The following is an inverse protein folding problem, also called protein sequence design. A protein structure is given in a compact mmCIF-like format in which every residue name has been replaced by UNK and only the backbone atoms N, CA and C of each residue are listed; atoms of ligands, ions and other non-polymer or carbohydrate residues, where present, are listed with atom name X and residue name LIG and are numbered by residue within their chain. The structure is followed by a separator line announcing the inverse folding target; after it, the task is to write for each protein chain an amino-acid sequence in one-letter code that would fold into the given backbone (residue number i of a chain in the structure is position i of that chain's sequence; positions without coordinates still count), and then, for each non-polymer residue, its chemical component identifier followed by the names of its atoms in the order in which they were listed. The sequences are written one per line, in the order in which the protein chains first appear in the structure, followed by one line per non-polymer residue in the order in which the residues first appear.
data_IF_145642337318
#
_entry.id   IF_145642337318
#
_cell.length_a   1.000
_cell.length_b   1.000
_cell.length_c   1.000
_cell.angle_alpha   90.00
_cell.angle_beta   90.00
_cell.angle_gamma   90.00
#
_symmetry.space_group_name_H-M   'P 1'
#
loop_
_entity.id
_entity.type
_entity.pdbx_description
1 polymer ?
#
# COMPACT_ATOMS: atom_id res chain seq x y z
N UNK A 1 -2.15 -3.98 -19.14
CA UNK A 1 -0.69 -3.95 -18.29
C UNK A 1 -1.26 -3.79 -16.75
N UNK A 2 -1.38 -4.43 -16.11
CA UNK A 2 -1.67 -4.63 -14.97
C UNK A 2 -0.68 -4.32 -13.49
N UNK A 3 -0.94 -3.49 -12.84
CA UNK A 3 -0.65 -3.47 -11.17
C UNK A 3 0.42 -5.22 -10.50
N UNK A 4 0.85 -6.04 -11.76
CA UNK A 4 1.50 -6.85 -11.50
C UNK A 4 3.80 -6.62 -10.62
N UNK A 5 3.88 -5.80 -11.39
CA UNK A 5 4.98 -5.48 -10.77
C UNK A 5 4.82 -3.75 -9.35
N UNK A 6 4.05 -3.47 -9.16
CA UNK A 6 3.71 -2.74 -7.74
C UNK A 6 3.32 -3.92 -6.72
N UNK A 7 3.63 -4.01 -5.43
CA UNK A 7 3.87 -3.98 -4.31
C UNK A 7 3.17 -2.89 -3.26
N UNK A 8 2.42 -3.34 -2.75
CA UNK A 8 2.16 -2.53 -1.43
C UNK A 8 2.93 -2.93 -0.24
N UNK A 9 3.24 -2.59 0.61
CA UNK A 9 4.34 -2.87 1.79
C UNK A 9 2.96 -2.66 3.29
N UNK A 10 2.23 -4.17 4.00
CA UNK A 10 1.60 -3.96 5.12
C UNK A 10 2.49 -3.04 6.29
N UNK A 11 1.85 -2.90 7.55
CA UNK A 11 2.38 -2.22 8.54
C UNK A 11 3.03 -3.64 9.44
N UNK A 12 3.02 -5.23 8.81
CA UNK A 12 3.78 -6.33 9.53
C UNK A 12 4.73 -6.59 8.51
N UNK A 13 5.24 -5.48 7.83
CA UNK A 13 6.34 -5.95 6.90
C UNK A 13 5.92 -6.66 5.74
N UNK A 14 5.06 -7.05 5.85
CA UNK A 14 4.85 -8.07 4.17
C UNK A 14 4.66 -7.48 2.94
N UNK A 15 4.71 -7.68 1.95
CA UNK A 15 4.09 -7.35 0.49
C UNK A 15 3.14 -8.32 0.06
N UNK A 16 2.04 -7.11 -0.80
CA UNK A 16 1.14 -7.71 -1.26
C UNK A 16 0.99 -6.97 -2.86
N UNK A 17 0.27 -7.88 -4.06
CA UNK A 17 0.66 -7.38 -4.95
C UNK A 17 -0.48 -6.23 -4.93
N UNK A 18 -0.30 -5.18 -6.01
CA UNK A 18 -1.73 -4.15 -6.11
C UNK A 18 -2.25 -4.92 -7.10
N UNK A 19 -2.33 -5.90 -8.22
CA UNK A 19 -3.32 -6.54 -8.33
C UNK A 19 -4.05 -7.27 -8.34
N UNK A 20 -3.68 -7.78 -6.68
CA UNK A 20 -4.41 -8.62 -6.13
C UNK A 20 -5.47 -7.70 -5.11
N UNK A 21 -5.18 -6.56 -4.75
CA UNK A 21 -6.16 -5.16 -4.26
C UNK A 21 -8.25 -5.23 -5.22
N UNK A 22 -8.25 -5.40 -4.36
CA UNK A 22 -9.87 -5.13 -4.68
C UNK A 22 -11.08 -4.51 -4.02
N UNK A 23 -9.90 -3.70 -2.89
CA UNK A 23 -10.62 -2.60 -2.22
C UNK A 23 -9.46 -1.91 -1.31
N UNK A 24 -9.93 -0.38 -0.83
CA UNK A 24 -9.06 -0.35 -0.04
C UNK A 24 -10.10 0.38 1.37
N UNK A 25 -9.91 0.14 2.57
CA UNK A 25 -10.97 0.74 3.23
C UNK A 25 -10.17 1.30 4.47
N UNK A 26 -11.03 2.19 5.68
CA UNK A 26 -10.41 2.71 6.70
C UNK A 26 -11.50 2.52 7.87
N UNK A 27 -11.30 1.76 8.52
CA UNK A 27 -12.29 1.56 9.87
C UNK A 27 -11.98 1.68 11.06
N UNK A 28 -11.84 1.34 12.32
CA UNK A 28 -11.96 1.95 13.89
C UNK A 28 -11.79 0.28 14.44
N UNK A 29 -10.62 0.43 14.99
CA UNK A 29 -10.22 -1.31 15.96
C UNK A 29 -11.72 -1.07 17.01
N UNK A 30 -12.27 -1.69 17.49
CA UNK A 30 -12.92 -1.83 18.97
C UNK A 30 -12.18 -1.11 20.15
N UNK A 31 -12.94 -0.54 21.01
CA UNK A 31 -12.50 -0.05 21.89
C UNK A 31 -12.32 -1.17 23.15
N UNK A 32 -11.23 -0.99 23.17
CA UNK A 32 -10.78 -2.38 24.77
C UNK A 32 -10.50 -0.76 25.86
N UNK A 33 -10.83 -1.66 27.06
CA UNK A 33 -10.61 -1.40 28.49
C UNK A 33 -9.04 -0.83 28.54
N UNK A 34 -8.60 0.24 28.69
CA UNK A 34 -7.16 0.24 28.99
C UNK A 34 -6.25 0.50 27.51
N UNK A 35 -7.26 0.69 25.79
CA UNK A 35 -6.36 1.09 24.68
C UNK A 35 -7.46 1.63 24.25
N UNK A 36 -7.38 2.98 23.50
CA UNK A 36 -8.03 3.51 22.83
C UNK A 36 -8.29 3.08 21.26
N UNK A 37 -9.36 3.25 20.85
CA UNK A 37 -9.46 2.96 19.31
C UNK A 37 -8.94 3.49 18.63
N UNK A 38 -8.30 2.47 17.49
CA UNK A 38 -7.20 3.51 16.70
C UNK A 38 -7.85 3.39 15.19
N UNK A 39 -7.95 3.77 14.27
CA UNK A 39 -7.91 3.94 12.77
C UNK A 39 -6.82 3.13 12.06
N UNK A 40 -7.75 2.00 10.79
CA UNK A 40 -6.41 1.37 10.53
C UNK A 40 -6.83 1.68 8.83
N UNK A 41 -6.18 1.60 7.67
CA UNK A 41 -6.20 1.66 6.58
C UNK A 41 -5.82 0.32 6.45
N UNK A 42 -6.20 0.13 5.41
CA UNK A 42 -6.35 -1.39 4.92
C UNK A 42 -6.82 -1.73 3.20
N UNK A 43 -5.56 -2.52 2.86
CA UNK A 43 -6.53 -3.19 1.44
C UNK A 43 -6.84 -4.53 1.81
N UNK A 44 -8.14 -4.85 0.61
CA UNK A 44 -9.19 -5.79 0.52
C UNK A 44 -8.53 -6.56 -0.55
N UNK A 45 -7.88 -7.62 -0.41
CA UNK A 45 -7.53 -8.75 -1.13
C UNK A 45 -8.60 -9.92 -1.91
N UNK A 46 -8.67 -10.07 -3.26
CA UNK A 46 -9.55 -11.06 -3.59
C UNK A 46 -8.67 -12.53 -3.72
N UNK A 47 -8.55 -12.62 -2.38
CA UNK A 47 -8.06 -14.10 -1.97
C UNK A 47 -8.79 -14.71 -0.97
N UNK A 48 -9.81 -16.05 -1.09
CA UNK A 48 -10.57 -16.71 0.26
C UNK A 48 -9.11 -17.07 1.15
N UNK A 49 -9.55 -16.37 2.81
CA UNK A 49 -8.97 -17.16 3.48
C UNK A 49 -9.94 -17.76 3.91
N UNK A 50 -9.49 -19.10 3.69
CA UNK A 50 -10.50 -20.67 4.14
C UNK A 50 -9.99 -21.46 5.32
N UNK A 51 -10.95 -21.30 6.07
CA UNK A 51 -10.92 -22.18 7.33
C UNK A 51 -12.10 -23.57 6.87
N UNK A 52 -11.20 -24.74 6.83
CA UNK A 52 -12.35 -25.68 6.71
C UNK A 52 -12.73 -26.09 7.96
N UNK A 53 -14.26 -26.43 8.06
CA UNK A 53 -14.81 -27.47 9.49
C UNK A 53 -15.35 -28.63 8.32
N UNK A 54 -16.17 -29.88 8.96
CA UNK A 54 -16.40 -30.93 8.25
C UNK A 54 -17.81 -30.47 7.37
N UNK A 55 -18.20 -28.94 8.08
CA UNK A 55 -19.73 -28.97 7.41
C UNK A 55 -19.78 -28.06 6.82
N UNK A 56 -18.45 -27.51 6.00
CA UNK A 56 -18.29 -26.05 5.23
C UNK A 56 -16.89 -25.64 4.91
N UNK A 57 -16.58 -24.60 3.51
CA UNK A 57 -15.45 -23.94 3.65
C UNK A 57 -15.91 -22.38 3.85
N UNK A 58 -15.97 -21.81 4.81
CA UNK A 58 -16.33 -20.19 4.93
C UNK A 58 -14.68 -19.15 4.49
N UNK A 59 -15.42 -18.56 3.40
CA UNK A 59 -14.47 -17.39 2.70
C UNK A 59 -14.72 -16.46 2.81
N UNK A 60 -13.60 -15.49 3.50
CA UNK A 60 -13.65 -14.46 3.72
C UNK A 60 -12.41 -13.73 2.94
N UNK A 61 -12.97 -11.95 2.84
CA UNK A 61 -12.17 -11.26 1.91
C UNK A 61 -11.00 -11.11 3.68
N UNK A 62 -9.31 -11.13 3.31
CA UNK A 62 -8.38 -10.56 2.96
C UNK A 62 -8.32 -9.38 3.67
N UNK A 63 -8.01 -8.84 4.40
CA UNK A 63 -7.95 -7.42 5.18
C UNK A 63 -6.22 -7.70 5.65
N UNK A 64 -5.58 -6.58 5.09
CA UNK A 64 -3.93 -6.54 4.50
C UNK A 64 -3.74 -5.00 4.99
N UNK A 65 -3.31 -4.44 7.14
CA UNK A 65 -3.44 -3.04 7.27
C UNK A 65 -2.03 -2.97 6.73
N UNK A 66 -2.28 -1.54 6.29
CA UNK A 66 -0.80 -0.79 5.75
C UNK A 66 -0.64 0.29 6.71
N UNK A 67 -1.06 0.87 7.50
CA UNK A 67 -0.72 1.92 8.65
C UNK A 67 -2.35 2.23 9.27
N UNK A 68 -1.86 2.26 11.04
CA UNK A 68 -2.48 2.72 12.06
C UNK A 68 -2.83 3.79 12.67
N UNK A 69 -3.70 4.64 12.25
CA UNK A 69 -3.68 5.77 12.76
C UNK A 69 -4.30 6.31 14.49
N UNK A 70 -4.00 7.30 14.99
CA UNK A 70 -5.30 7.99 16.26
C UNK A 70 -6.17 8.28 15.55
N UNK A 71 -5.89 8.77 14.57
CA UNK A 71 -7.43 9.73 13.93
C UNK A 71 -7.41 9.35 12.42
N UNK A 72 -8.67 9.64 12.15
CA UNK A 72 -9.20 9.42 10.23
C UNK A 72 -8.12 9.60 9.68
N UNK A 73 -7.78 8.56 9.06
CA UNK A 73 -7.00 9.01 7.66
C UNK A 73 -7.58 9.56 6.72
N UNK A 74 -9.06 10.04 6.36
CA UNK A 74 -9.29 11.33 5.64
C UNK A 74 -9.77 10.11 4.35
N UNK A 75 -9.42 11.41 3.27
CA UNK A 75 -9.01 10.59 2.01
C UNK A 75 -7.43 9.74 1.45
N UNK A 76 -7.04 9.13 2.51
CA UNK A 76 -6.22 8.29 2.24
C UNK A 76 -6.53 7.29 1.61
N UNK A 77 -7.76 6.62 1.79
CA UNK A 77 -8.08 5.16 0.61
C UNK A 77 -8.64 5.80 -0.65
N UNK A 78 -8.71 7.30 -0.81
CA UNK A 78 -9.00 7.37 -2.39
C UNK A 78 -7.83 7.78 -2.94
N UNK A 79 -7.41 8.68 -2.41
CA UNK A 79 -5.61 8.91 -2.28
C UNK A 79 -4.48 7.59 -3.18
N UNK A 80 -4.94 6.95 -2.10
CA UNK A 80 -4.12 5.36 -3.03
C UNK A 80 -5.22 4.79 -4.11
N UNK A 81 -5.97 4.58 -4.21
CA UNK A 81 -6.86 4.27 -5.50
C UNK A 81 -6.39 5.01 -6.75
N UNK A 82 -6.14 6.42 -6.57
CA UNK A 82 -5.82 7.48 -7.54
C UNK A 82 -4.07 6.92 -7.85
N UNK A 83 -3.80 6.91 -6.87
CA UNK A 83 -2.45 6.84 -7.01
C UNK A 83 -2.00 4.98 -7.96
N UNK A 84 -2.78 3.99 -7.47
CA UNK A 84 -2.33 2.95 -8.14
C UNK A 84 -2.77 2.59 -9.81
N UNK A 85 -3.76 3.92 -9.83
CA UNK A 85 -4.62 3.48 -10.96
C UNK A 85 -3.50 4.63 -11.93
N UNK A 86 -2.55 5.91 -11.69
CA UNK A 86 -1.68 6.75 -11.79
C UNK A 86 -0.41 5.86 -12.60
N UNK A 87 -0.18 4.44 -11.11
CA UNK A 87 1.08 4.06 -11.95
C UNK A 87 0.65 2.73 -12.66
N UNK A 88 -0.37 2.46 -12.29
CA UNK A 88 -0.95 1.10 -13.86
C UNK A 88 -0.56 2.10 -15.49
N UNK A 89 -1.21 3.60 -15.23
CA UNK A 89 -0.94 4.33 -16.88
C UNK A 89 0.22 4.41 -17.24
N UNK A 90 1.41 4.47 -16.15
CA UNK A 90 3.05 4.38 -16.68
C UNK A 90 3.82 3.05 -16.81
N UNK A 91 3.19 2.00 -16.33
CA UNK A 91 3.42 0.60 -16.26
C UNK A 91 4.98 0.52 -15.19
N UNK A 92 4.73 1.24 -14.45
CA UNK A 92 5.60 1.29 -12.82
C UNK A 92 6.14 -0.25 -12.26
N UNK A 93 7.01 -0.38 -11.70
CA UNK A 93 7.56 -1.03 -10.98
C UNK A 93 8.15 -0.76 -9.88
N UNK A 94 7.40 -0.93 -8.59
CA UNK A 94 8.47 -0.65 -7.40
C UNK A 94 7.22 -1.24 -6.06
N UNK A 95 7.53 0.11 -4.74
CA UNK A 95 6.80 -0.27 -4.08
C UNK A 95 6.11 0.62 -3.28
N UNK A 96 4.65 0.91 -2.99
CA UNK A 96 4.27 1.66 -1.97
C UNK A 96 4.49 1.46 -0.95
N UNK A 97 4.07 2.87 0.31
CA UNK A 97 4.71 2.28 1.39
C UNK A 97 3.76 3.38 1.99
N UNK A 98 2.96 3.21 3.04
CA UNK A 98 2.27 4.77 3.86
C UNK A 98 2.30 4.36 5.21
N UNK A 99 2.83 5.59 5.65
CA UNK A 99 3.19 5.97 6.59
C UNK A 99 2.82 6.93 7.52
N UNK A 100 3.01 7.32 8.91
CA UNK A 100 1.67 8.27 9.39
C UNK A 100 2.56 9.68 8.98
N UNK A 101 1.79 10.76 8.85
CA UNK A 101 2.55 12.24 8.93
C UNK A 101 2.77 12.74 10.32
N UNK A 102 3.89 12.68 10.55
CA UNK A 102 3.72 13.49 11.54
C UNK A 102 3.48 14.92 11.84
N UNK A 103 2.95 15.69 12.15
CA UNK A 103 3.00 16.96 12.46
C UNK A 103 3.76 17.64 12.69
N UNK A 104 5.16 17.29 12.54
CA UNK A 104 6.70 18.08 11.90
C UNK A 104 6.96 17.90 10.74
N UNK A 105 6.57 17.65 9.89
CA UNK A 105 7.00 17.60 8.95
C UNK A 105 6.15 18.70 7.60
N UNK A 106 5.14 19.55 8.57
CA UNK A 106 5.16 20.89 7.88
C UNK A 106 5.71 22.19 7.90
N UNK A 107 7.12 21.70 8.06
CA UNK A 107 8.05 23.00 7.93
C UNK A 107 9.42 22.31 7.35
N UNK A 108 9.39 22.29 6.01
CA UNK A 108 10.70 22.04 5.72
C UNK A 108 10.58 22.32 3.88
N UNK A 109 11.26 22.09 2.93
CA UNK A 109 11.38 22.26 1.44
C UNK A 109 11.12 20.51 1.70
N UNK A 110 10.57 19.44 0.79
CA UNK A 110 11.15 18.12 1.19
C UNK A 110 12.36 17.38 0.44
N UNK A 111 12.80 17.42 1.21
CA UNK A 111 14.04 16.53 1.07
C UNK A 111 13.96 15.78 -0.45
N UNK A 112 14.24 15.98 -1.43
CA UNK A 112 13.78 15.31 -2.67
C UNK A 112 14.10 13.75 -2.48
N UNK A 113 13.23 12.57 -2.59
CA UNK A 113 13.44 11.58 -2.58
C UNK A 113 14.29 11.18 -3.81
N UNK A 114 14.46 9.89 -3.80
CA UNK A 114 15.68 9.52 -4.85
C UNK A 114 15.01 9.88 -6.05
N UNK A 115 15.25 10.42 -7.44
CA UNK A 115 14.39 10.62 -8.48
C UNK A 115 13.38 9.55 -8.66
N UNK A 116 12.47 9.73 -9.05
CA UNK A 116 10.97 8.43 -9.36
C UNK A 116 10.41 8.85 -8.10
N UNK A 117 10.84 9.13 -7.09
CA UNK A 117 9.52 8.90 -5.69
C UNK A 117 8.85 9.60 -6.10
N UNK A 118 7.17 8.94 -5.50
CA UNK A 118 6.05 9.76 -5.73
C UNK A 118 5.53 9.77 -3.96
N UNK A 119 5.03 11.12 -3.99
CA UNK A 119 3.98 11.06 -2.51
C UNK A 119 2.95 11.20 -3.08
N UNK A 120 1.77 10.93 -2.29
CA UNK A 120 0.57 10.92 -2.49
C UNK A 120 -0.14 11.16 -1.50
N UNK A 121 -0.91 11.77 -0.60
CA UNK A 121 -1.45 11.84 0.80
C UNK A 121 -2.91 12.75 0.73
N UNK A 122 -3.40 12.11 1.77
CA UNK A 122 -4.97 12.65 2.49
C UNK A 122 -4.69 13.19 3.99
N UNK A 123 -4.73 14.16 4.49
CA UNK A 123 -4.66 14.33 5.53
C UNK A 123 -3.15 14.05 6.47
N UNK A 124 -3.64 13.14 7.33
CA UNK A 124 -2.38 12.55 8.32
C UNK A 124 -1.64 10.92 7.69
N UNK A 125 -2.15 10.38 6.74
CA UNK A 125 -1.17 9.43 6.04
C UNK A 125 -0.58 9.83 5.09
N UNK A 126 0.80 9.24 4.93
CA UNK A 126 1.56 9.63 3.73
C UNK A 126 1.78 8.45 2.98
N UNK A 127 1.79 8.52 1.50
CA UNK A 127 1.48 7.44 1.04
C UNK A 127 2.98 6.89 -0.40
N UNK A 128 3.93 6.73 -0.31
CA UNK A 128 5.13 7.12 -0.86
C UNK A 128 5.37 6.01 -1.61
N UNK A 129 5.31 6.20 -3.00
CA UNK A 129 5.97 5.09 -4.11
C UNK A 129 7.61 5.19 -4.10
N UNK A 130 7.98 3.83 -4.01
CA UNK A 130 9.82 3.93 -4.45
C UNK A 130 9.74 3.26 -5.52
N UNK A 131 10.50 3.68 -7.06
CA UNK A 131 10.53 2.50 -8.07
C UNK A 131 11.26 2.05 -7.30
N UNK A 132 11.77 0.38 -8.44
CA UNK A 132 12.86 -0.72 -8.35
C UNK A 132 13.82 0.27 -8.99
N UNK A 133 15.41 0.12 -8.89
CA UNK A 133 16.04 0.61 -9.69
C UNK A 133 15.87 0.22 -11.13
N UNK A 134 16.43 1.00 -12.06
CA UNK A 134 16.40 0.16 -13.59
C UNK A 134 17.72 -0.55 -13.21
N UNK A 135 18.06 -1.79 -14.52
CA UNK A 135 19.32 -1.99 -14.35
C UNK A 135 20.14 -0.86 -14.71
N UNK A 136 21.23 -1.00 -14.58
CA UNK A 136 22.51 0.23 -15.25
C UNK A 136 22.19 0.21 -16.82
N UNK A 137 22.40 1.32 -17.30
CA UNK A 137 22.76 1.49 -18.77
C UNK A 137 24.28 0.76 -19.28
N UNK A 138 24.00 -0.56 -19.81
CA UNK A 138 24.80 -1.15 -20.12
C UNK A 138 24.85 -2.88 -19.86
N UNK A 139 23.95 -2.82 -18.80
CA UNK A 139 23.67 -4.11 -18.80
C UNK A 139 22.78 -4.72 -19.59
N UNK A 140 23.38 -5.74 -20.19
CA UNK A 140 23.40 -7.01 -20.86
C UNK A 140 22.10 -8.14 -20.25
N UNK A 141 20.70 -7.38 -20.01
CA UNK A 141 20.00 -8.79 -19.98
C UNK A 141 20.22 -9.60 -21.22
N UNK A 142 21.04 -10.73 -20.69
CA UNK A 142 21.32 -11.86 -22.15
C UNK A 142 20.03 -12.85 -22.61
N UNK A 143 19.19 -11.93 -23.40
CA UNK A 143 18.14 -12.39 -23.92
C UNK A 143 19.12 -12.11 -24.94
N UNK A 144 19.62 -11.73 -25.81
CA UNK A 144 19.90 -11.53 -26.57
C UNK A 144 20.71 -12.66 -27.01
N UNK A 145 20.63 -14.06 -26.87
CA UNK A 145 21.10 -15.62 -27.49
C UNK A 145 19.49 -16.32 -27.82
N UNK A 146 18.67 -15.68 -27.58
CA UNK A 146 17.14 -16.74 -27.60
C UNK A 146 16.65 -16.10 -29.27
#
# INVERSE_FOLDING_TARGET
MSLTNVWVQTQSDGLVRADQVVGVDAHTTPALSGKPSRWLLDVVLAGPLGSGTRDGWTVTMAHRTLVQTAEDPGDAPAALVRLLAQLDLVNAAGIVTATRADARDDDGPGRPGPAGDVVAGGGRVRLRFVPFAGPEPGHHTGAEYL
#
